data_IF_678454053791
#
_entry.id   IF_678454053791
#
_cell.length_a   1.000
_cell.length_b   1.000
_cell.length_c   1.000
_cell.angle_alpha   90.00
_cell.angle_beta   90.00
_cell.angle_gamma   90.00
#
_symmetry.space_group_name_H-M   'P 1'
#
loop_
_entity.id
_entity.type
_entity.pdbx_description
1 polymer ?
#
# COMPACT_ATOMS: atom_id res chain seq x y z
N UNK A 1 7.35 -2.02 19.04
CA UNK A 1 8.10 -3.40 18.32
C UNK A 1 7.15 -4.29 19.66
N UNK A 2 6.39 -4.34 20.30
CA UNK A 2 5.78 -5.07 21.31
C UNK A 2 4.16 -5.78 20.69
N UNK A 3 3.46 -4.28 19.72
CA UNK A 3 2.12 -5.11 19.41
C UNK A 3 2.52 -5.28 17.79
N UNK A 4 3.75 -5.26 17.31
CA UNK A 4 3.86 -5.83 15.96
C UNK A 4 4.05 -6.98 16.35
N UNK A 5 5.41 -7.60 17.34
CA UNK A 5 5.54 -9.04 17.69
C UNK A 5 3.82 -9.69 17.80
N UNK A 6 3.13 -9.08 18.80
CA UNK A 6 1.88 -9.93 18.87
C UNK A 6 1.34 -9.70 18.31
N UNK A 7 0.84 -8.92 16.57
CA UNK A 7 0.51 -9.25 15.81
C UNK A 7 0.85 -10.16 15.17
N UNK A 8 1.97 -10.34 14.53
CA UNK A 8 2.41 -11.76 14.10
C UNK A 8 2.38 -13.06 14.91
N UNK A 9 2.29 -13.08 16.09
CA UNK A 9 1.99 -14.51 16.49
C UNK A 9 -0.11 -14.68 16.43
N UNK A 10 -0.05 -13.19 16.38
CA UNK A 10 -1.87 -14.17 16.28
C UNK A 10 -2.38 -14.30 15.04
N UNK A 11 -1.84 -12.99 13.56
CA UNK A 11 -1.92 -13.85 12.69
C UNK A 11 -1.15 -15.29 12.01
N UNK A 12 0.21 -15.67 13.14
CA UNK A 12 0.26 -16.92 12.66
C UNK A 12 -0.68 -18.29 13.26
N UNK A 13 -1.59 -17.48 14.32
CA UNK A 13 -2.22 -18.91 15.58
C UNK A 13 -3.60 -18.28 14.69
N UNK A 14 -4.21 -17.63 13.94
CA UNK A 14 -5.52 -17.96 13.01
C UNK A 14 -4.70 -18.93 11.78
N UNK A 15 -3.68 -18.39 11.41
CA UNK A 15 -2.99 -19.28 10.06
C UNK A 15 -1.71 -19.43 10.22
N UNK A 16 -1.48 -20.55 10.61
CA UNK A 16 0.33 -20.87 10.18
C UNK A 16 0.56 -20.67 8.79
N UNK A 17 -0.03 -21.34 7.68
CA UNK A 17 0.09 -21.20 6.68
C UNK A 17 -0.68 -20.48 5.12
N UNK A 18 -0.16 -19.09 5.99
CA UNK A 18 -0.48 -17.98 5.01
C UNK A 18 0.78 -18.02 3.96
N UNK A 19 -0.04 -17.44 2.77
CA UNK A 19 0.64 -17.59 1.36
C UNK A 19 1.12 -16.33 1.34
N UNK A 20 0.64 -15.12 1.76
CA UNK A 20 1.59 -13.88 2.34
C UNK A 20 1.12 -13.10 3.00
N UNK A 21 1.72 -12.23 3.04
CA UNK A 21 1.63 -10.67 4.79
C UNK A 21 1.76 -9.67 3.53
N UNK A 22 0.91 -8.87 3.82
CA UNK A 22 1.34 -7.21 2.98
C UNK A 22 1.16 -6.19 3.92
N UNK A 23 1.98 -5.31 4.01
CA UNK A 23 2.78 -4.52 4.85
C UNK A 23 1.92 -2.49 3.79
N UNK A 24 1.12 -2.64 3.89
CA UNK A 24 0.05 -1.38 3.46
C UNK A 24 0.29 -0.14 3.47
N UNK A 25 1.79 0.06 3.50
CA UNK A 25 2.66 1.79 3.44
C UNK A 25 2.28 1.85 5.15
N UNK A 26 3.42 2.91 5.83
CA UNK A 26 3.56 3.30 7.04
C UNK A 26 4.22 2.20 7.95
N UNK A 27 5.16 1.45 7.52
CA UNK A 27 5.72 0.88 7.99
C UNK A 27 6.64 1.13 9.04
N UNK A 28 6.76 2.68 9.05
CA UNK A 28 7.64 3.55 9.82
C UNK A 28 7.56 4.60 9.92
N UNK A 29 7.74 5.10 11.04
CA UNK A 29 7.14 6.67 11.44
C UNK A 29 7.56 7.59 10.10
N UNK A 30 8.93 7.56 9.90
CA UNK A 30 9.74 8.39 9.04
C UNK A 30 10.37 7.21 8.05
N UNK A 31 10.96 7.93 7.23
CA UNK A 31 11.25 7.43 6.33
C UNK A 31 13.22 7.23 6.78
N UNK A 32 13.59 7.03 7.91
CA UNK A 32 14.77 6.79 8.24
C UNK A 32 15.54 5.62 8.07
N UNK A 33 16.55 5.09 7.81
CA UNK A 33 17.15 3.78 7.62
C UNK A 33 17.03 3.08 8.87
N UNK A 34 17.47 3.41 10.18
CA UNK A 34 17.02 3.00 11.39
C UNK A 34 16.01 2.32 11.56
N UNK A 35 14.75 3.13 11.16
CA UNK A 35 13.82 2.44 11.82
C UNK A 35 13.55 1.23 10.24
N UNK A 36 14.04 1.04 8.97
CA UNK A 36 13.56 0.43 7.95
C UNK A 36 14.36 -0.85 8.74
N UNK A 37 15.72 -0.58 9.08
CA UNK A 37 16.63 -1.46 9.88
C UNK A 37 16.04 -2.21 11.00
N UNK A 38 14.91 -1.39 11.82
CA UNK A 38 14.69 -2.28 13.04
C UNK A 38 13.45 -2.94 12.46
N UNK A 39 12.75 -2.86 11.53
CA UNK A 39 11.15 -3.49 10.93
C UNK A 39 12.51 -4.53 10.06
N UNK A 40 13.11 -4.27 9.38
CA UNK A 40 13.89 -6.00 8.52
C UNK A 40 14.46 -6.84 9.70
N UNK A 41 14.80 -6.48 11.25
CA UNK A 41 15.61 -7.54 12.01
C UNK A 41 14.45 -8.01 12.61
N UNK A 42 12.82 -7.33 12.68
CA UNK A 42 11.92 -7.78 13.27
C UNK A 42 11.36 -8.87 12.17
N UNK A 43 11.29 -8.67 10.98
CA UNK A 43 10.84 -10.06 10.17
C UNK A 43 11.60 -10.91 10.04
N UNK A 44 13.17 -10.63 9.85
CA UNK A 44 13.72 -11.65 9.75
C UNK A 44 14.05 -12.21 11.53
N UNK A 45 13.24 -11.90 12.84
CA UNK A 45 13.61 -12.77 13.45
C UNK A 45 12.35 -13.89 13.83
N UNK A 46 11.41 -13.19 12.72
CA UNK A 46 10.10 -13.97 12.62
C UNK A 46 9.72 -15.02 11.52
N UNK A 47 11.13 -14.72 10.72
CA UNK A 47 10.96 -15.49 9.53
C UNK A 47 9.79 -16.82 9.23
N UNK A 48 9.94 -17.74 10.34
CA UNK A 48 9.37 -18.92 10.88
C UNK A 48 8.00 -19.32 10.97
N UNK A 49 7.24 -17.96 11.18
CA UNK A 49 6.37 -17.42 11.53
C UNK A 49 5.37 -17.01 10.97
N UNK A 50 6.10 -16.28 9.55
CA UNK A 50 5.91 -15.12 8.31
C UNK A 50 5.42 -15.90 7.19
N UNK A 51 5.06 -15.82 6.19
CA UNK A 51 4.85 -16.12 5.04
C UNK A 51 6.25 -15.88 4.08
N UNK A 52 6.90 -16.58 3.30
CA UNK A 52 7.76 -16.41 2.60
C UNK A 52 7.69 -15.62 1.37
N UNK A 53 6.69 -14.77 0.82
CA UNK A 53 6.03 -13.90 0.50
C UNK A 53 5.83 -12.45 1.51
N UNK A 54 6.41 -11.76 1.36
CA UNK A 54 5.57 -10.20 1.71
C UNK A 54 5.86 -8.82 1.19
N UNK A 55 5.02 -8.47 0.49
CA UNK A 55 4.45 -7.37 -0.31
C UNK A 55 4.62 -6.16 0.85
N UNK A 56 5.59 -5.20 0.38
CA UNK A 56 5.71 -4.50 0.86
C UNK A 56 5.24 -2.87 0.16
N UNK A 57 4.54 -2.29 0.21
CA UNK A 57 3.94 -1.26 -0.16
C UNK A 57 4.22 0.51 0.54
N UNK A 58 4.41 1.27 -0.35
CA UNK A 58 5.29 2.62 0.51
C UNK A 58 3.71 3.35 0.63
N UNK A 59 3.50 4.13 1.85
CA UNK A 59 2.70 4.76 2.91
C UNK A 59 3.23 6.42 2.95
N UNK A 60 2.33 7.30 3.37
CA UNK A 60 2.78 8.64 3.81
C UNK A 60 3.73 8.70 4.28
N UNK A 61 4.16 8.14 5.92
CA UNK A 61 5.58 8.06 6.87
C UNK A 61 6.88 7.70 6.07
N UNK A 62 7.05 6.98 5.04
CA UNK A 62 7.84 7.03 4.56
C UNK A 62 8.59 8.00 3.60
N UNK A 63 8.07 8.80 3.72
CA UNK A 63 8.71 10.45 3.28
C UNK A 63 8.78 11.63 4.50
N UNK A 64 8.86 10.72 5.64
CA UNK A 64 8.89 12.29 6.56
C UNK A 64 10.31 11.89 6.72
N UNK A 65 10.68 12.94 7.56
CA UNK A 65 11.87 13.58 8.65
C UNK A 65 11.11 14.40 9.56
N UNK A 66 10.95 14.32 10.74
CA UNK A 66 10.23 15.29 11.55
C UNK A 66 11.35 16.78 11.91
N UNK A 67 12.45 16.54 11.37
CA UNK A 67 13.07 17.48 11.46
C UNK A 67 12.73 18.47 9.65
N UNK A 68 12.02 17.78 8.90
CA UNK A 68 12.23 18.44 7.77
C UNK A 68 10.64 18.95 7.48
N UNK A 69 10.45 20.12 7.73
CA UNK A 69 8.83 20.68 7.46
C UNK A 69 8.20 20.39 6.36
N UNK A 70 8.76 20.26 5.03
CA UNK A 70 9.07 20.26 3.36
C UNK A 70 9.92 19.55 2.76
N UNK A 71 9.85 18.51 2.22
CA UNK A 71 10.99 17.77 1.48
C UNK A 71 11.09 18.56 0.09
N UNK A 72 12.15 19.04 -0.10
CA UNK A 72 13.06 19.05 -1.45
C UNK A 72 12.69 17.94 -2.37
N UNK A 73 12.94 18.26 -4.05
CA UNK A 73 12.94 17.21 -4.75
C UNK A 73 13.81 15.96 -4.82
N UNK A 74 15.01 16.56 -4.06
CA UNK A 74 16.20 15.60 -4.22
C UNK A 74 15.75 14.48 -2.79
N UNK A 75 15.49 15.20 -1.65
CA UNK A 75 14.41 14.70 -0.53
C UNK A 75 13.99 13.13 -0.78
N UNK A 76 12.34 13.66 -1.68
CA UNK A 76 11.73 12.86 -2.01
C UNK A 76 12.19 11.58 -2.42
N UNK A 77 13.01 11.91 -3.51
CA UNK A 77 14.20 10.68 -4.41
C UNK A 77 14.66 9.96 -3.37
N UNK A 78 15.34 10.97 -2.03
CA UNK A 78 16.06 9.95 -1.24
C UNK A 78 15.01 8.90 -0.38
N UNK A 79 13.88 9.24 0.16
CA UNK A 79 12.90 8.68 0.43
C UNK A 79 12.06 7.58 -0.27
N UNK A 80 11.73 7.79 -1.21
CA UNK A 80 11.93 6.53 -2.73
C UNK A 80 12.82 5.29 -2.48
N UNK A 81 14.06 6.47 -2.31
CA UNK A 81 15.58 5.23 -2.73
C UNK A 81 15.50 4.25 -1.66
N UNK A 82 15.27 4.87 -0.04
CA UNK A 82 15.37 4.14 0.82
C UNK A 82 14.17 2.78 1.42
N UNK A 83 12.75 3.18 0.68
CA UNK A 83 11.72 2.47 0.63
C UNK A 83 11.85 1.24 -0.67
N UNK A 84 12.74 1.96 -1.98
CA UNK A 84 12.77 0.70 -2.55
C UNK A 84 14.27 -0.13 -2.45
N UNK A 85 15.06 0.01 -1.42
CA UNK A 85 15.85 -0.52 -0.70
C UNK A 85 15.72 -1.89 0.26
N UNK A 86 14.04 -1.29 0.98
CA UNK A 86 13.96 -1.64 2.63
C UNK A 86 12.84 -2.94 1.30
N UNK A 87 12.13 -2.09 0.18
CA UNK A 87 11.46 -3.17 -0.46
C UNK A 87 11.83 -4.60 -1.16
N UNK A 88 12.84 -4.07 -1.58
CA UNK A 88 13.20 -5.20 -2.71
C UNK A 88 12.64 -4.75 -3.90
N UNK A 89 12.21 -3.36 -4.67
CA UNK A 89 11.10 -3.40 -5.12
C UNK A 89 12.10 -2.31 -6.38
N UNK A 90 11.55 -2.28 -7.74
CA UNK A 90 12.44 -1.35 -8.55
C UNK A 90 11.65 -0.12 -8.88
N UNK A 91 10.22 0.19 -8.39
CA UNK A 91 9.37 1.29 -8.40
C UNK A 91 8.37 1.48 -7.19
N UNK A 92 8.08 2.63 -6.62
CA UNK A 92 6.56 2.44 -5.62
C UNK A 92 5.50 1.46 -6.01
N UNK A 93 5.16 1.31 -7.35
CA UNK A 93 3.99 0.40 -7.75
C UNK A 93 5.44 -0.62 -8.49
N UNK A 94 4.40 -2.29 -7.85
CA UNK A 94 4.73 -3.68 -8.33
C UNK A 94 3.79 -4.62 -8.47
N UNK A 95 4.01 -5.45 -8.79
CA UNK A 95 2.96 -6.51 -9.01
C UNK A 95 3.14 -7.95 -8.52
N UNK A 96 2.51 -9.32 -7.79
CA UNK A 96 2.82 -10.39 -7.88
C UNK A 96 1.64 -11.30 -8.38
N UNK A 97 2.03 -12.29 -8.47
CA UNK A 97 1.32 -13.78 -8.65
C UNK A 97 1.31 -14.43 -7.61
N UNK A 98 0.64 -14.83 -6.72
CA UNK A 98 0.38 -15.93 -5.74
C UNK A 98 -0.93 -16.90 -6.35
N UNK A 99 -0.28 -17.91 -6.48
CA UNK A 99 -1.52 -19.23 -6.67
C UNK A 99 -2.60 -18.86 -7.57
N UNK A 100 -1.73 -18.22 -8.85
CA UNK A 100 -2.31 -17.51 -9.75
C UNK A 100 -3.74 -16.63 -9.25
N UNK A 101 -3.69 -15.37 -8.24
CA UNK A 101 -3.93 -14.36 -7.97
C UNK A 101 -2.99 -13.62 -8.38
N UNK A 102 -3.57 -12.00 -8.43
CA UNK A 102 -2.75 -10.90 -8.93
C UNK A 102 -2.79 -10.16 -7.59
N UNK A 103 -2.06 -9.42 -7.53
CA UNK A 103 -1.63 -8.50 -6.06
C UNK A 103 -1.29 -7.13 -7.16
N UNK A 104 -1.93 -6.03 -6.51
CA UNK A 104 -1.40 -4.98 -7.74
C UNK A 104 -1.12 -4.51 -6.51
N UNK A 105 0.26 -3.30 -6.90
CA UNK A 105 0.19 -2.42 -5.38
C UNK A 105 0.56 -0.78 -5.96
N UNK A 106 -0.27 -0.08 -6.01
CA UNK A 106 0.23 1.43 -6.40
C UNK A 106 1.08 2.24 -5.22
N UNK A 107 1.84 2.91 -5.63
CA UNK A 107 2.24 3.39 -4.53
C UNK A 107 2.37 5.30 -5.12
N UNK A 108 2.70 6.12 -3.96
CA UNK A 108 3.03 7.51 -3.85
C UNK A 108 3.61 7.83 -4.88
N UNK A 109 4.33 8.61 -5.80
CA UNK A 109 6.11 8.96 -6.50
C UNK A 109 6.04 10.46 -6.20
N UNK A 110 5.83 11.36 -4.89
CA UNK A 110 5.77 12.25 -4.40
C UNK A 110 5.49 12.21 -2.65
N UNK A 111 5.27 13.28 -1.70
CA UNK A 111 5.04 13.02 -0.28
C UNK A 111 5.50 14.48 0.29
N UNK A 112 4.81 15.05 1.07
CA UNK A 112 5.22 16.00 2.00
C UNK A 112 6.53 16.94 1.45
N UNK A 113 5.96 17.61 0.00
CA UNK A 113 6.57 18.39 -0.81
C UNK A 113 6.09 19.89 -1.05
N UNK A 114 6.52 20.83 -1.49
CA UNK A 114 5.88 22.15 -2.49
C UNK A 114 4.78 21.59 -3.54
N UNK A 115 4.65 20.46 -4.01
CA UNK A 115 4.12 20.46 -4.54
C UNK A 115 2.76 19.37 -4.53
N UNK A 116 2.99 18.26 -3.05
CA UNK A 116 1.95 17.25 -2.70
C UNK A 116 1.79 18.07 -0.90
N UNK A 117 1.07 17.45 -0.07
CA UNK A 117 0.65 17.78 1.34
C UNK A 117 1.22 16.31 1.50
N UNK A 118 0.87 15.90 2.41
CA UNK A 118 1.66 14.85 3.80
C UNK A 118 1.04 13.77 3.99
N UNK A 119 -0.21 13.81 3.64
CA UNK A 119 -1.06 12.63 3.69
C UNK A 119 -1.94 12.33 1.94
N UNK A 120 -2.15 13.28 1.06
CA UNK A 120 -2.20 12.53 0.09
C UNK A 120 -0.89 12.18 -0.60
N UNK A 121 -1.92 10.98 -1.90
CA UNK A 121 -0.53 10.32 -2.55
C UNK A 121 -0.62 10.71 -3.74
N UNK A 122 0.07 10.93 -5.27
CA UNK A 122 0.44 11.19 -6.43
C UNK A 122 0.90 10.08 -7.10
N UNK A 123 0.15 10.07 -7.81
CA UNK A 123 -0.10 8.62 -9.05
C UNK A 123 0.23 9.44 -10.45
N UNK A 124 1.51 9.00 -11.61
CA UNK A 124 1.70 9.26 -12.35
C UNK A 124 0.86 8.96 -13.60
N UNK A 125 0.78 9.63 -14.80
CA UNK A 125 0.08 9.10 -15.83
C UNK A 125 0.73 7.72 -15.85
N UNK A 126 2.03 7.63 -16.20
CA UNK A 126 3.19 6.56 -16.52
C UNK A 126 2.32 4.73 -15.30
N UNK A 127 2.29 5.06 -13.99
CA UNK A 127 1.91 4.39 -13.11
C UNK A 127 0.34 4.30 -13.40
N UNK A 128 -0.50 4.97 -13.89
CA UNK A 128 -2.14 4.69 -14.52
C UNK A 128 -1.92 3.71 -15.85
N UNK A 129 -1.12 4.09 -16.51
CA UNK A 129 -0.97 3.16 -17.35
C UNK A 129 -0.41 1.94 -17.13
N UNK A 130 0.49 1.72 -16.21
CA UNK A 130 0.84 0.24 -16.05
C UNK A 130 -0.15 -0.53 -15.28
N UNK A 131 -0.98 0.28 -14.76
CA UNK A 131 -2.10 -0.16 -13.99
C UNK A 131 -2.81 -1.03 -14.63
N UNK A 132 -3.32 0.21 -15.92
CA UNK A 132 -4.44 -0.44 -16.63
C UNK A 132 -4.03 -1.76 -17.44
N UNK A 133 -2.63 -1.80 -17.60
CA UNK A 133 -1.63 -2.75 -18.03
C UNK A 133 -1.87 -4.14 -17.63
N UNK A 134 -1.52 -3.80 -16.27
CA UNK A 134 -1.76 -4.87 -15.40
C UNK A 134 -2.87 -5.76 -14.85
N UNK A 135 -4.22 -4.53 -14.64
CA UNK A 135 -5.29 -5.52 -14.26
C UNK A 135 -5.78 -6.42 -15.79
N UNK A 136 -5.30 -5.66 -16.73
CA UNK A 136 -5.77 -7.06 -17.83
C UNK A 136 -4.88 -8.40 -17.74
N UNK A 137 -3.57 -7.79 -17.28
CA UNK A 137 -2.88 -9.06 -17.88
C UNK A 137 -3.53 -10.25 -17.11
N UNK A 138 -3.92 -11.43 -17.36
CA UNK A 138 -4.32 -12.33 -17.72
C UNK A 138 -5.91 -12.49 -17.10
N UNK A 139 -6.52 -11.41 -17.26
CA UNK A 139 -7.97 -11.29 -16.37
C UNK A 139 -8.71 -12.46 -16.76
N UNK A 140 -9.38 -12.97 -15.51
CA UNK A 140 -10.63 -13.78 -15.80
C UNK A 140 -11.71 -13.46 -15.09
N UNK A 141 -12.66 -13.42 -15.69
CA UNK A 141 -14.00 -12.86 -14.98
C UNK A 141 -14.78 -13.49 -13.58
N UNK A 142 -14.91 -13.04 -13.00
CA UNK A 142 -15.22 -13.85 -11.51
C UNK A 142 -14.18 -13.95 -10.86
N UNK A 143 -13.12 -13.84 -11.14
CA UNK A 143 -11.25 -14.01 -10.01
C UNK A 143 -11.29 -12.81 -9.90
N UNK A 144 -10.73 -12.64 -8.44
CA UNK A 144 -10.63 -11.69 -7.63
C UNK A 144 -8.98 -11.33 -8.41
N UNK A 145 -9.02 -9.80 -8.23
CA UNK A 145 -7.55 -9.46 -8.08
C UNK A 145 -7.62 -8.27 -7.01
N UNK A 146 -6.47 -8.51 -6.60
CA UNK A 146 -6.04 -7.33 -4.99
C UNK A 146 -5.31 -6.53 -5.57
N UNK A 147 -5.95 -5.51 -5.15
CA UNK A 147 -5.59 -3.87 -5.61
C UNK A 147 -4.63 -3.38 -4.15
N UNK A 148 -3.86 -2.68 -3.56
CA UNK A 148 -3.59 -2.22 -2.71
C UNK A 148 -2.80 -0.59 -2.52
N UNK A 149 -3.10 0.35 -2.30
CA UNK A 149 -2.77 1.89 -1.98
C UNK A 149 -3.24 1.80 -0.42
N UNK A 150 -1.64 2.75 -0.47
CA UNK A 150 -1.94 2.84 1.58
C UNK A 150 -2.86 4.36 1.71
N UNK A 151 -3.21 5.29 0.50
CA UNK A 151 -3.77 6.22 0.82
C UNK A 151 -5.20 6.00 0.31
N UNK A 152 -6.28 5.95 0.99
CA UNK A 152 -7.75 6.10 0.19
C UNK A 152 -8.01 6.85 -0.63
N UNK A 153 -9.17 5.80 -1.69
CA UNK A 153 -9.90 6.77 -2.37
C UNK A 153 -10.68 7.32 -1.91
N UNK A 154 -11.49 8.73 -2.60
CA UNK A 154 -12.63 9.15 -2.11
C UNK A 154 -13.86 8.03 -1.28
N UNK A 155 -14.46 8.81 0.19
CA UNK A 155 -15.17 7.75 0.81
C UNK A 155 -16.71 8.37 0.85
N UNK A 156 -17.68 8.09 0.03
CA UNK A 156 -19.09 8.45 0.13
C UNK A 156 -19.10 10.33 0.62
N UNK A 157 -19.63 10.51 1.54
CA UNK A 157 -19.59 11.95 2.67
C UNK A 157 -18.66 12.55 3.28
N UNK A 158 -17.67 12.20 3.38
CA UNK A 158 -16.48 12.25 4.00
C UNK A 158 -15.40 13.37 2.77
N UNK A 159 -15.10 14.71 3.24
CA UNK A 159 -15.50 15.55 1.74
C UNK A 159 -13.16 15.32 2.07
N UNK A 160 -12.38 13.94 2.46
CA UNK A 160 -11.12 13.75 2.45
C UNK A 160 -10.54 12.78 1.45
N UNK A 161 -10.50 13.03 0.63
CA UNK A 161 -9.81 12.51 -0.79
C UNK A 161 -8.00 12.43 -0.49
N UNK A 162 -7.81 10.84 0.01
CA UNK A 162 -6.14 10.83 -0.38
C UNK A 162 -5.44 10.55 -1.22
N UNK A 163 -5.93 10.58 -2.13
CA UNK A 163 -4.83 10.54 -3.81
C UNK A 163 -5.56 11.77 -4.50
N UNK A 164 -4.65 12.11 -5.45
CA UNK A 164 -4.75 13.18 -6.49
C UNK A 164 -5.07 12.58 -7.47
N UNK A 165 -5.13 11.49 -7.82
CA UNK A 165 -6.25 10.76 -8.98
C UNK A 165 -7.22 9.68 -8.58
N UNK A 166 -7.89 10.01 -7.93
CA UNK A 166 -8.89 9.54 -6.95
C UNK A 166 -9.96 8.74 -8.22
N UNK A 167 -10.12 10.14 -9.31
CA UNK A 167 -11.56 9.78 -9.92
C UNK A 167 -10.74 9.00 -11.14
N UNK A 168 -9.70 9.40 -11.89
CA UNK A 168 -9.25 8.20 -12.84
C UNK A 168 -8.86 6.53 -12.28
N UNK A 169 -8.23 6.47 -10.82
CA UNK A 169 -8.13 5.08 -10.31
C UNK A 169 -9.81 4.66 -10.41
N UNK A 170 -10.37 5.27 -9.63
CA UNK A 170 -11.61 4.41 -9.70
C UNK A 170 -12.64 4.53 -11.27
N UNK A 171 -12.26 4.73 -12.21
CA UNK A 171 -12.87 4.85 -13.70
C UNK A 171 -11.67 3.72 -13.89
N UNK A 172 -10.86 3.74 -13.90
CA UNK A 172 -9.83 2.09 -14.11
C UNK A 172 -10.60 1.45 -13.51
N UNK A 173 -10.80 0.80 -12.33
CA UNK A 173 -10.98 -0.24 -11.46
C UNK A 173 -12.30 -0.53 -11.63
N UNK A 174 -13.40 0.73 -11.87
CA UNK A 174 -14.91 0.18 -12.31
C UNK A 174 -14.94 -0.75 -13.93
N UNK A 175 -13.89 -1.21 -14.16
CA UNK A 175 -14.28 -1.89 -15.53
C UNK A 175 -14.32 -3.40 -14.97
N UNK A 176 -13.52 -3.50 -13.49
CA UNK A 176 -12.89 -4.54 -13.05
C UNK A 176 -13.65 -5.25 -11.94
N UNK A 177 -15.06 -5.72 -12.29
CA UNK A 177 -15.51 -5.37 -10.40
C UNK A 177 -15.15 -6.64 -9.78
N UNK A 178 -14.19 -7.88 -9.97
CA UNK A 178 -13.31 -8.49 -9.42
C UNK A 178 -12.55 -7.64 -8.56
N UNK A 179 -12.21 -6.43 -8.66
CA UNK A 179 -10.82 -6.14 -7.90
C UNK A 179 -11.91 -5.73 -6.32
N UNK A 180 -10.84 -6.21 -5.40
CA UNK A 180 -10.79 -6.44 -4.00
C UNK A 180 -9.29 -5.48 -3.79
N UNK A 181 -10.28 -4.03 -3.58
CA UNK A 181 -8.85 -3.03 -2.96
C UNK A 181 -8.92 -2.39 -1.99
N UNK A 182 -7.72 -2.75 -1.09
CA UNK A 182 -7.52 -2.31 0.22
C UNK A 182 -6.80 -0.93 0.36
N UNK A 183 -6.86 -0.86 0.89
CA UNK A 183 -6.98 1.09 1.54
C UNK A 183 -6.41 1.24 3.09
N UNK A 184 -5.35 1.68 3.46
CA UNK A 184 -4.69 1.88 4.94
C UNK A 184 -4.67 3.74 4.95
N UNK A 185 -4.40 3.62 5.87
CA UNK A 185 -3.96 5.55 6.00
C UNK A 185 -4.93 6.08 7.63
N UNK A 186 -6.38 5.37 6.75
CA UNK A 186 -7.42 6.46 8.17
C UNK A 186 -7.03 5.47 9.46
N UNK A 187 -6.44 4.68 10.24
CA UNK A 187 -6.39 3.83 10.73
C UNK A 187 -7.56 3.37 11.70
N UNK A 188 -8.38 3.44 11.07
CA UNK A 188 -10.14 2.87 11.70
C UNK A 188 -9.73 1.20 11.42
N UNK A 189 -10.81 0.79 12.88
CA UNK A 189 -10.41 -0.39 12.58
C UNK A 189 -11.65 -0.83 11.59
N UNK A 190 -11.75 -2.19 10.98
CA UNK A 190 -12.00 -3.16 9.96
C UNK A 190 -13.34 -3.30 10.50
N UNK A 191 -14.52 -2.62 9.88
CA UNK A 191 -15.89 -2.50 10.15
C UNK A 191 -16.58 -2.41 9.12
N UNK A 192 -18.43 -2.35 9.37
CA UNK A 192 -19.20 -2.11 7.96
C UNK A 192 -18.80 -0.80 7.48
N UNK A 193 -18.65 0.15 8.60
CA UNK A 193 -18.49 2.01 8.08
C UNK A 193 -17.17 2.11 7.62
N UNK A 194 -16.09 0.89 7.21
CA UNK A 194 -15.02 1.10 6.47
C UNK A 194 -14.61 0.12 5.25
N UNK A 195 -15.55 -0.54 5.00
CA UNK A 195 -15.85 -1.39 3.63
C UNK A 195 -17.16 -0.96 2.61
N UNK A 196 -16.81 -0.64 1.26
CA UNK A 196 -17.61 -0.40 0.16
C UNK A 196 -17.83 -1.74 -0.61
N UNK A 197 -18.89 -2.61 -0.43
CA UNK A 197 -19.44 -3.87 -1.06
C UNK A 197 -19.65 -3.59 -2.83
N UNK A 198 -19.63 -4.28 -2.90
CA UNK A 198 -20.42 -4.14 -4.83
C UNK A 198 -20.50 -3.17 -5.13
N UNK A 199 -19.93 -1.72 -5.34
CA UNK A 199 -19.96 -1.11 -6.29
C UNK A 199 -18.72 -0.10 -6.84
N UNK A 200 -18.28 0.10 -7.83
CA UNK A 200 -17.96 -0.96 -8.94
C UNK A 200 -17.29 -2.14 -8.79
N UNK A 201 -16.45 -2.06 -7.49
CA UNK A 201 -15.62 -2.93 -7.23
C UNK A 201 -15.66 -3.12 -5.63
N UNK A 202 -15.05 -3.74 -5.02
CA UNK A 202 -15.10 -3.41 -3.36
C UNK A 202 -13.85 -3.36 -2.86
N UNK A 203 -14.03 -2.28 -1.69
CA UNK A 203 -13.06 -1.10 -1.01
C UNK A 203 -13.22 -1.50 0.40
N UNK A 204 -11.69 -2.42 0.81
CA UNK A 204 -11.70 -2.44 2.38
C UNK A 204 -10.53 -1.01 2.65
N UNK A 205 -11.43 -0.05 3.86
CA UNK A 205 -10.41 0.90 3.98
C UNK A 205 -9.83 0.69 5.57
N UNK A 206 -8.44 1.03 6.08
CA UNK A 206 -8.31 0.81 7.69
C UNK A 206 -7.11 2.34 8.11
#
# INVERSE_FOLDING_TARGET
>A
MDHFQKAINDLYTINPNMDALVLNGDVVDQGLDEQYDSVQKALEKNKEFLPGTIIKNIGNHEFFDYNTETNAPEQVQIFMNKYLEFSGEEKVYHDKWIKDYHFISLGSEDGNSETLNSVTAFISNKQLEWFKEKLAENHQKGKPIFVFLHQHLDYGNNSWIGVKQSEEIKEILAQYPEVIMFASHTHSDLNENSEILNKPFTIVNT
#
